data_IF_701670298575
#
_entry.id   IF_701670298575
#
_cell.length_a   1.000
_cell.length_b   1.000
_cell.length_c   1.000
_cell.angle_alpha   90.00
_cell.angle_beta   90.00
_cell.angle_gamma   90.00
#
_symmetry.space_group_name_H-M   'P 1'
#
loop_
_entity.id
_entity.type
_entity.pdbx_description
1 polymer ?
#
# COMPACT_ATOMS: atom_id res chain seq x y z
N UNK A 1 -15.26 13.24 32.87
CA UNK A 1 -16.34 12.59 31.79
C UNK A 1 -15.30 12.14 30.43
N UNK A 2 -14.65 13.25 29.78
CA UNK A 2 -14.25 12.74 28.41
C UNK A 2 -13.05 11.94 28.39
N UNK A 3 -12.24 12.13 29.38
CA UNK A 3 -11.05 11.27 29.75
C UNK A 3 -11.71 9.66 29.89
N UNK A 4 -12.55 9.51 30.82
CA UNK A 4 -13.33 8.18 31.32
C UNK A 4 -13.52 7.96 29.70
N UNK A 5 -14.76 8.48 29.18
CA UNK A 5 -15.01 7.87 27.79
C UNK A 5 -14.04 7.91 26.72
N UNK A 6 -12.62 8.36 26.55
CA UNK A 6 -11.97 8.28 25.67
C UNK A 6 -11.26 6.77 25.92
N UNK A 7 -10.90 6.74 27.41
CA UNK A 7 -10.32 5.25 27.99
C UNK A 7 -10.94 4.18 27.78
N UNK A 8 -12.25 4.53 27.92
CA UNK A 8 -13.35 2.93 27.93
C UNK A 8 -13.19 2.60 26.36
N UNK A 9 -13.20 3.61 25.62
CA UNK A 9 -13.79 3.84 23.88
C UNK A 9 -12.28 3.40 23.28
N UNK A 10 -11.10 3.96 23.61
CA UNK A 10 -9.96 3.27 23.13
C UNK A 10 -9.56 2.46 24.03
N UNK A 11 -8.89 2.70 24.91
CA UNK A 11 -8.36 1.68 25.89
C UNK A 11 -9.24 0.07 25.74
N UNK A 12 -10.03 -0.22 26.06
CA UNK A 12 -10.83 -1.17 26.23
C UNK A 12 -10.65 -2.09 25.18
N UNK A 13 -10.70 -1.74 23.94
CA UNK A 13 -10.40 -2.64 22.76
C UNK A 13 -8.62 -2.79 22.60
N UNK A 14 -8.06 -2.05 22.56
CA UNK A 14 -6.74 -2.19 22.64
C UNK A 14 -6.27 -3.42 23.73
N UNK A 15 -6.36 -3.23 24.92
CA UNK A 15 -6.45 -4.07 25.96
C UNK A 15 -6.98 -5.50 25.62
N UNK A 16 -8.15 -5.28 25.04
CA UNK A 16 -8.58 -6.65 24.07
C UNK A 16 -7.37 -7.54 23.18
N UNK A 17 -6.94 -6.10 22.37
CA UNK A 17 -6.13 -7.42 21.41
C UNK A 17 -5.12 -7.27 21.88
N UNK A 18 -4.14 -6.26 23.03
CA UNK A 18 -2.93 -7.17 23.54
C UNK A 18 -3.67 -8.37 24.19
N UNK A 19 -4.29 -8.29 24.97
CA UNK A 19 -4.56 -9.63 25.62
C UNK A 19 -4.86 -11.08 24.97
N UNK A 20 -5.46 -11.10 23.71
CA UNK A 20 -6.06 -11.66 22.69
C UNK A 20 -4.51 -11.99 22.12
N UNK A 21 -3.67 -11.55 21.77
CA UNK A 21 -2.16 -11.36 21.53
C UNK A 21 -1.41 -12.71 22.33
N UNK A 22 -1.88 -13.12 24.00
CA UNK A 22 -1.22 -13.43 24.96
C UNK A 22 -1.98 -14.94 24.72
N UNK A 23 -3.16 -15.07 24.38
CA UNK A 23 -3.79 -16.16 24.57
C UNK A 23 -4.08 -17.42 23.09
N UNK A 24 -3.63 -18.80 23.38
CA UNK A 24 -3.22 -19.33 22.38
C UNK A 24 -5.10 -20.18 22.24
N UNK A 25 -5.86 -20.29 23.14
CA UNK A 25 -6.99 -20.86 22.31
C UNK A 25 -8.10 -19.82 22.69
N UNK A 26 -9.07 -19.14 22.07
CA UNK A 26 -10.23 -18.84 22.19
C UNK A 26 -11.14 -19.34 21.67
N UNK A 27 -12.66 -19.65 23.11
CA UNK A 27 -13.88 -19.97 22.50
C UNK A 27 -14.72 -20.31 24.29
N UNK A 28 -16.24 -20.45 23.79
CA UNK A 28 -16.76 -20.37 24.99
C UNK A 28 -16.35 -21.82 25.53
N UNK A 29 -16.55 -21.42 27.48
CA UNK A 29 -16.31 -22.26 28.16
C UNK A 29 -14.18 -22.58 28.82
N UNK A 30 -13.91 -21.58 27.93
CA UNK A 30 -12.48 -21.84 28.43
C UNK A 30 -11.87 -20.68 29.16
N UNK A 31 -11.49 -21.43 30.27
CA UNK A 31 -10.44 -20.01 31.38
C UNK A 31 -9.29 -19.27 30.50
N UNK A 32 -9.93 -18.01 30.56
CA UNK A 32 -8.50 -17.08 29.68
C UNK A 32 -7.36 -17.38 30.69
N UNK A 33 -7.03 -17.41 31.94
CA UNK A 33 -6.08 -17.19 32.91
C UNK A 33 -5.13 -18.51 32.80
N UNK A 34 -5.70 -19.30 32.37
CA UNK A 34 -5.44 -21.02 31.72
C UNK A 34 -4.69 -21.37 30.16
N UNK A 35 -5.18 -20.37 29.33
CA UNK A 35 -4.70 -20.23 27.63
C UNK A 35 -3.43 -19.11 28.16
N UNK A 36 -3.50 -18.37 28.82
CA UNK A 36 -2.09 -17.64 28.85
C UNK A 36 -1.14 -17.64 28.62
N UNK A 37 -0.33 -18.01 26.82
CA UNK A 37 1.03 -18.33 26.93
C UNK A 37 1.86 -17.67 25.58
N UNK A 38 2.96 -17.60 25.48
CA UNK A 38 4.02 -16.77 24.35
C UNK A 38 3.42 -17.97 23.29
N UNK A 39 2.78 -19.49 23.28
CA UNK A 39 2.88 -19.88 21.98
C UNK A 39 2.65 -19.37 21.06
N UNK A 40 1.75 -18.45 20.96
CA UNK A 40 1.19 -17.45 19.75
C UNK A 40 2.62 -17.11 18.98
N UNK A 41 3.22 -16.50 19.61
CA UNK A 41 5.01 -15.63 18.85
C UNK A 41 5.53 -16.75 18.50
N UNK A 42 5.83 -17.78 19.13
CA UNK A 42 6.87 -18.98 18.87
C UNK A 42 6.07 -19.58 17.24
N UNK A 43 4.84 -19.97 17.55
CA UNK A 43 4.07 -19.93 16.19
C UNK A 43 4.28 -18.91 15.19
N UNK A 44 4.40 -17.78 15.47
CA UNK A 44 4.62 -16.64 14.13
C UNK A 44 5.88 -16.97 13.84
N UNK A 45 7.01 -17.07 14.69
CA UNK A 45 8.11 -17.24 14.58
C UNK A 45 9.12 -18.88 13.65
N UNK A 46 8.11 -19.77 13.82
CA UNK A 46 7.84 -20.98 13.26
C UNK A 46 7.65 -20.85 11.86
N UNK A 47 6.58 -19.98 11.52
CA UNK A 47 5.97 -19.89 9.93
C UNK A 47 6.87 -18.77 9.45
N UNK A 48 8.02 -19.45 8.10
CA UNK A 48 8.28 -18.45 7.42
C UNK A 48 7.22 -17.52 6.28
N UNK A 49 5.94 -17.61 6.16
CA UNK A 49 5.05 -17.03 5.26
C UNK A 49 5.04 -15.80 6.40
N UNK A 50 4.57 -15.91 7.64
CA UNK A 50 4.23 -14.79 8.39
C UNK A 50 5.11 -13.68 8.85
N UNK A 51 6.50 -14.17 8.85
CA UNK A 51 8.23 -13.51 9.19
C UNK A 51 7.93 -12.74 7.84
N UNK A 52 7.69 -13.56 6.50
CA UNK A 52 7.74 -12.60 5.47
C UNK A 52 6.80 -11.58 4.83
N UNK A 53 5.77 -12.21 5.43
CA UNK A 53 4.60 -11.15 5.52
C UNK A 53 4.51 -9.58 6.82
N UNK A 54 5.49 -9.79 7.41
CA UNK A 54 5.86 -8.60 8.50
C UNK A 54 6.98 -8.08 7.27
N UNK A 55 8.08 -8.60 7.12
CA UNK A 55 9.02 -7.79 6.32
C UNK A 55 8.55 -7.33 4.95
N UNK A 56 8.07 -7.96 4.36
CA UNK A 56 7.94 -7.58 3.28
C UNK A 56 6.77 -6.17 3.62
N UNK A 57 5.60 -5.91 4.19
CA UNK A 57 5.27 -5.05 4.69
C UNK A 57 5.77 -3.54 5.38
N UNK A 58 6.38 -3.82 6.15
CA UNK A 58 7.85 -2.93 6.63
C UNK A 58 8.88 -2.64 5.27
N UNK A 59 9.05 -3.37 4.62
CA UNK A 59 9.61 -2.94 3.41
C UNK A 59 8.65 -2.31 2.40
N UNK A 60 7.60 -2.37 2.25
CA UNK A 60 6.99 -1.42 1.42
C UNK A 60 6.42 -0.39 2.08
N UNK A 61 6.31 -0.13 2.90
CA UNK A 61 6.33 1.04 3.83
C UNK A 61 7.02 1.48 3.97
N UNK A 62 8.25 1.14 4.36
CA UNK A 62 9.33 2.02 4.40
C UNK A 62 10.04 2.87 3.49
N UNK A 63 10.63 1.78 2.85
CA UNK A 63 11.18 1.90 1.28
C UNK A 63 9.80 2.27 0.11
N UNK A 64 9.16 1.18 0.06
CA UNK A 64 8.25 1.62 -0.67
C UNK A 64 7.49 3.09 -0.71
N UNK A 65 6.73 3.63 0.63
CA UNK A 65 6.36 4.73 1.13
C UNK A 65 7.04 6.08 0.86
N UNK A 66 8.38 5.87 0.89
CA UNK A 66 9.66 6.85 0.52
C UNK A 66 9.65 7.35 -0.66
N UNK A 67 9.86 5.95 -1.81
CA UNK A 67 9.72 6.21 -2.94
C UNK A 67 8.49 7.06 -3.41
N UNK A 68 7.54 6.75 -2.88
CA UNK A 68 6.03 7.04 -3.94
C UNK A 68 6.06 8.73 -3.19
N UNK A 69 6.10 8.99 -2.02
CA UNK A 69 6.84 10.12 -2.01
C UNK A 69 7.55 10.70 -2.55
N UNK A 70 8.53 10.13 -2.68
CA UNK A 70 9.71 10.91 -4.00
C UNK A 70 8.70 11.34 -5.44
N UNK A 71 8.22 10.24 -6.05
CA UNK A 71 7.29 10.60 -7.52
C UNK A 71 6.32 11.21 -6.98
N UNK A 72 5.24 11.50 -6.16
CA UNK A 72 4.56 12.24 -5.99
C UNK A 72 4.65 13.51 -5.82
N UNK A 73 6.15 14.25 -4.98
CA UNK A 73 6.86 15.42 -5.03
C UNK A 73 6.80 15.32 -6.26
N UNK A 74 7.69 14.75 -7.05
CA UNK A 74 8.18 14.76 -8.52
C UNK A 74 6.67 15.44 -9.04
N UNK A 75 5.53 15.10 -9.29
CA UNK A 75 4.19 15.70 -9.61
C UNK A 75 3.92 16.44 -9.03
N UNK A 76 3.79 16.87 -7.83
CA UNK A 76 3.05 17.63 -7.47
C UNK A 76 4.21 19.21 -7.81
N UNK A 77 5.12 18.62 -7.60
CA UNK A 77 5.52 20.33 -7.86
C UNK A 77 5.76 20.46 -9.73
N UNK A 78 5.43 19.52 -10.82
CA UNK A 78 5.16 19.31 -11.88
C UNK A 78 3.90 20.16 -12.08
N UNK A 79 2.66 19.94 -11.03
CA UNK A 79 1.41 20.98 -10.95
C UNK A 79 1.04 21.87 -10.60
N UNK A 80 2.01 22.45 -9.41
CA UNK A 80 2.21 23.55 -8.81
C UNK A 80 3.01 24.73 -9.96
N UNK A 81 3.55 24.49 -11.12
CA UNK A 81 4.52 25.16 -11.85
C UNK A 81 3.91 25.58 -13.35
N UNK A 82 2.73 24.91 -13.42
CA UNK A 82 1.51 25.36 -14.32
C UNK A 82 0.17 24.93 -14.01
N UNK A 83 -0.65 26.22 -14.18
CA UNK A 83 -1.81 26.34 -13.59
C UNK A 83 -2.76 26.60 -15.24
N UNK A 84 -2.42 25.46 -15.97
CA UNK A 84 -3.02 25.01 -17.58
C UNK A 84 -4.32 23.87 -17.02
N UNK A 85 -5.14 24.15 -18.13
CA UNK A 85 -6.48 23.03 -18.22
C UNK A 85 -5.80 22.02 -18.12
N UNK A 86 -4.76 21.37 -18.51
CA UNK A 86 -4.13 19.94 -18.34
C UNK A 86 -4.19 19.48 -17.15
N UNK A 87 -3.87 20.41 -15.82
CA UNK A 87 -3.19 20.31 -14.73
C UNK A 87 -5.08 20.23 -13.69
N UNK A 88 -5.52 20.79 -14.00
CA UNK A 88 -6.99 20.88 -13.42
C UNK A 88 -7.23 19.81 -13.81
N UNK A 89 -7.68 19.41 -15.25
CA UNK A 89 -7.85 17.47 -15.78
C UNK A 89 -7.28 16.82 -14.97
N UNK A 90 -5.88 16.79 -14.94
CA UNK A 90 -5.23 15.80 -14.04
C UNK A 90 -5.65 15.39 -12.08
N UNK A 91 -5.82 16.95 -11.79
CA UNK A 91 -6.65 17.23 -10.67
C UNK A 91 -7.74 16.11 -10.25
N UNK A 92 -8.43 16.37 -10.99
CA UNK A 92 -9.68 15.44 -11.05
C UNK A 92 -9.93 14.36 -11.74
N UNK A 93 -8.86 13.71 -12.62
CA UNK A 93 -8.47 12.55 -12.74
C UNK A 93 -8.18 11.38 -11.87
N UNK A 94 -7.33 12.09 -11.29
CA UNK A 94 -6.41 11.78 -9.68
C UNK A 94 -8.11 11.61 -8.52
N UNK A 95 -8.89 11.94 -8.39
CA UNK A 95 -10.07 12.52 -7.76
C UNK A 95 -10.51 10.90 -8.04
N UNK A 96 -10.95 10.32 -9.44
CA UNK A 96 -11.74 9.63 -9.88
C UNK A 96 -11.19 8.11 -9.29
N UNK A 97 -10.32 7.91 -9.04
CA UNK A 97 -9.61 6.25 -8.33
C UNK A 97 -9.94 6.53 -7.06
N UNK A 98 -9.86 7.72 -6.41
CA UNK A 98 -10.48 7.48 -4.67
C UNK A 98 -11.48 6.93 -4.64
N UNK A 99 -12.57 7.63 -5.68
CA UNK A 99 -13.80 6.54 -5.18
C UNK A 99 -14.21 5.16 -5.21
N UNK A 100 -13.28 4.60 -5.99
CA UNK A 100 -13.12 3.39 -6.34
C UNK A 100 -12.90 2.23 -4.66
N UNK A 101 -13.87 1.43 -4.46
CA UNK A 101 -13.49 0.55 -3.36
C UNK A 101 -11.92 0.08 -3.37
N UNK A 102 -11.37 0.14 -2.32
CA UNK A 102 -10.14 -1.05 -2.01
C UNK A 102 -10.08 -1.82 -2.99
N UNK A 103 -11.03 -3.23 -2.83
CA UNK A 103 -11.39 -4.79 -3.51
C UNK A 103 -11.54 -4.53 -4.72
N UNK A 104 -11.91 -3.62 -5.48
CA UNK A 104 -12.28 -3.17 -6.81
C UNK A 104 -10.32 -2.87 -7.76
N UNK A 105 -10.24 -1.79 -6.33
CA UNK A 105 -8.99 -1.58 -7.39
C UNK A 105 -8.02 -2.71 -7.50
N UNK A 106 -7.41 -3.66 -6.29
CA UNK A 106 -7.23 -4.51 -6.20
C UNK A 106 -7.12 -5.84 -7.08
N UNK A 107 -8.63 -6.06 -7.69
CA UNK A 107 -9.23 -6.60 -8.60
C UNK A 107 -8.88 -6.33 -9.99
N UNK A 108 -8.71 -4.69 -10.17
CA UNK A 108 -8.11 -3.99 -11.28
C UNK A 108 -6.77 -4.11 -11.58
N UNK A 109 -5.79 -4.13 -10.58
CA UNK A 109 -4.79 -4.60 -10.73
C UNK A 109 -4.40 -5.98 -11.08
N UNK A 110 -4.80 -6.75 -10.25
CA UNK A 110 -4.79 -8.41 -10.56
C UNK A 110 -5.25 -8.09 -12.05
N UNK A 111 -6.36 -7.84 -12.71
CA UNK A 111 -6.60 -7.96 -14.43
C UNK A 111 -5.72 -7.21 -14.83
N UNK A 112 -4.50 -6.43 -14.56
CA UNK A 112 -3.91 -5.57 -15.35
C UNK A 112 -2.33 -6.92 -15.49
N UNK A 113 -2.44 -6.91 -14.39
CA UNK A 113 -1.14 -8.05 -14.23
C UNK A 113 -1.12 -9.42 -14.90
N UNK A 114 -2.67 -9.82 -14.88
CA UNK A 114 -2.85 -11.18 -15.57
C UNK A 114 -3.27 -11.45 -17.43
N UNK A 115 -4.33 -10.08 -17.85
CA UNK A 115 -4.76 -9.89 -19.37
C UNK A 115 -3.55 -8.95 -20.31
N UNK A 116 -2.57 -8.46 -19.37
CA UNK A 116 -1.59 -7.22 -19.87
C UNK A 116 -0.85 -8.41 -20.68
N UNK A 117 -0.08 -9.11 -19.88
CA UNK A 117 0.86 -10.26 -20.91
C UNK A 117 0.14 -11.00 -21.49
N UNK A 118 -1.05 -11.43 -21.37
CA UNK A 118 -1.88 -12.52 -21.96
C UNK A 118 -2.06 -11.81 -23.26
N UNK A 119 -2.94 -10.54 -23.55
CA UNK A 119 -2.81 -9.84 -24.54
C UNK A 119 -1.99 -9.26 -25.53
N UNK A 120 -1.09 -9.11 -24.67
CA UNK A 120 0.30 -8.71 -25.41
C UNK A 120 1.02 -9.57 -25.98
N UNK A 121 1.13 -10.91 -25.35
CA UNK A 121 1.49 -12.28 -26.01
C UNK A 121 0.55 -12.59 -27.51
N UNK A 122 -0.28 -12.63 -27.30
CA UNK A 122 -1.48 -13.16 -28.90
C UNK A 122 -1.25 -11.71 -29.19
N UNK A 123 -1.06 -10.44 -29.45
CA UNK A 123 -1.15 -9.31 -30.35
C UNK A 123 0.20 -9.29 -31.04
N UNK A 124 1.51 -10.03 -30.31
CA UNK A 124 2.99 -10.38 -30.79
C UNK A 124 2.68 -11.29 -32.06
N UNK A 125 1.89 -12.56 -31.47
CA UNK A 125 2.17 -13.68 -32.00
C UNK A 125 0.88 -13.49 -33.25
N UNK A 126 0.05 -13.52 -33.43
CA UNK A 126 -0.98 -13.13 -34.28
C UNK A 126 -2.28 -12.05 -35.05
N UNK A 127 -1.21 -10.82 -34.05
CA UNK A 127 -1.87 -9.53 -34.34
C UNK A 127 -1.21 -8.97 -35.09
N UNK A 128 -1.77 -7.54 -35.03
CA UNK A 128 -1.07 -6.61 -35.61
C UNK A 128 0.25 -5.74 -35.28
N UNK A 129 0.68 -6.15 -34.03
CA UNK A 129 1.81 -6.34 -33.80
C UNK A 129 3.12 -7.45 -34.08
N UNK A 130 2.32 -8.31 -34.86
CA UNK A 130 3.57 -9.79 -35.07
C UNK A 130 4.49 -8.92 -36.40
N UNK A 131 3.90 -8.08 -37.44
CA UNK A 131 4.66 -7.50 -38.41
C UNK A 131 5.87 -6.48 -37.90
N UNK A 132 5.98 -6.63 -36.69
CA UNK A 132 7.10 -5.86 -35.88
C UNK A 132 8.03 -6.52 -36.19
N UNK A 133 9.32 -6.08 -36.51
CA UNK A 133 10.77 -7.27 -36.67
C UNK A 133 11.52 -7.74 -35.11
N UNK A 134 10.77 -6.75 -34.16
CA UNK A 134 10.97 -6.90 -32.81
C UNK A 134 10.28 -7.94 -31.99
N UNK A 135 8.98 -8.26 -32.32
CA UNK A 135 8.21 -9.19 -32.02
C UNK A 135 8.36 -9.82 -31.41
N UNK A 136 8.99 -11.12 -31.71
CA UNK A 136 9.83 -12.42 -30.94
C UNK A 136 10.49 -12.00 -29.82
N UNK A 137 11.38 -10.69 -29.71
CA UNK A 137 12.65 -10.29 -28.89
C UNK A 137 11.43 -10.14 -27.66
N UNK A 138 10.73 -9.48 -28.46
CA UNK A 138 9.49 -8.39 -27.04
C UNK A 138 8.96 -9.60 -26.23
N UNK A 139 8.61 -10.99 -26.97
CA UNK A 139 7.92 -11.71 -26.41
C UNK A 139 8.54 -12.57 -25.55
N UNK A 140 9.92 -13.28 -26.11
CA UNK A 140 11.04 -14.21 -25.31
C UNK A 140 11.52 -12.99 -24.11
N UNK A 141 12.02 -11.55 -24.15
CA UNK A 141 12.17 -10.71 -23.02
C UNK A 141 11.25 -9.97 -21.97
N UNK A 142 10.34 -9.23 -22.93
CA UNK A 142 9.60 -8.27 -22.09
C UNK A 142 7.99 -8.84 -21.58
N UNK A 143 7.83 -10.41 -22.09
CA UNK A 143 6.51 -10.73 -21.61
C UNK A 143 6.85 -11.67 -20.47
N UNK A 144 7.95 -12.42 -20.77
CA UNK A 144 9.09 -13.26 -19.42
C UNK A 144 8.39 -12.34 -18.08
N UNK A 145 9.82 -11.56 -18.32
CA UNK A 145 10.03 -10.51 -17.43
C UNK A 145 8.64 -9.79 -16.85
N UNK A 146 7.68 -9.20 -17.64
CA UNK A 146 6.36 -8.90 -17.08
C UNK A 146 5.46 -9.57 -16.09
N UNK A 147 5.45 -11.09 -16.76
CA UNK A 147 4.91 -12.63 -15.94
C UNK A 147 5.75 -12.56 -14.62
N UNK A 148 7.12 -12.49 -14.51
CA UNK A 148 7.77 -12.55 -13.29
C UNK A 148 7.70 -11.37 -12.24
N UNK A 149 7.28 -10.29 -12.65
CA UNK A 149 7.40 -9.01 -12.23
C UNK A 149 5.81 -9.26 -11.32
N UNK A 150 5.30 -9.79 -12.08
CA UNK A 150 3.90 -10.03 -11.06
C UNK A 150 4.06 -10.87 -9.95
N UNK A 151 4.91 -11.76 -9.48
CA UNK A 151 5.58 -12.36 -8.34
C UNK A 151 6.71 -11.64 -7.40
N UNK A 152 6.72 -10.59 -7.58
CA UNK A 152 7.41 -9.77 -7.12
C UNK A 152 6.86 -8.65 -5.88
N UNK A 153 7.52 -8.43 -4.91
CA UNK A 153 7.32 -7.40 -4.09
C UNK A 153 7.30 -5.89 -4.73
N UNK A 154 7.62 -5.94 -6.23
CA UNK A 154 7.91 -4.73 -6.94
C UNK A 154 6.05 -4.11 -7.40
N UNK A 155 5.42 -5.34 -7.70
CA UNK A 155 3.90 -5.43 -8.20
C UNK A 155 3.13 -4.96 -7.37
N UNK A 156 3.11 -5.53 -5.75
CA UNK A 156 2.40 -4.83 -4.67
C UNK A 156 2.59 -3.29 -4.63
N UNK A 157 4.25 -2.99 -4.70
CA UNK A 157 4.52 -1.58 -4.32
C UNK A 157 3.83 -0.70 -5.10
N UNK A 158 3.74 -0.97 -6.62
CA UNK A 158 3.19 -0.03 -7.59
C UNK A 158 1.93 -0.36 -7.93
N UNK A 159 1.44 -1.31 -6.99
CA UNK A 159 -0.41 -1.30 -6.88
C UNK A 159 -0.39 0.05 -5.93
N UNK A 160 0.05 -0.61 -5.13
CA UNK A 160 -0.09 0.57 -3.53
C UNK A 160 0.53 2.15 -4.15
N UNK A 161 1.22 2.48 -5.21
CA UNK A 161 1.68 3.82 -5.52
C UNK A 161 0.81 4.26 -5.99
N UNK A 162 0.11 3.60 -7.15
CA UNK A 162 -1.09 3.71 -7.78
C UNK A 162 -2.41 3.91 -6.97
N UNK A 163 -3.02 3.16 -6.85
CA UNK A 163 -4.12 3.50 -5.86
C UNK A 163 -3.99 4.36 -5.13
N UNK A 164 -2.66 4.66 -4.16
CA UNK A 164 -3.39 5.42 -3.17
C UNK A 164 -2.45 6.95 -3.84
N UNK A 165 -2.14 7.56 -4.76
CA UNK A 165 -1.86 8.26 -5.38
C UNK A 165 -2.59 9.52 -5.15
N UNK A 166 -3.94 9.10 -5.48
CA UNK A 166 -4.52 10.66 -5.06
C UNK A 166 -4.51 10.84 -3.91
N UNK A 167 -4.18 10.40 -2.65
CA UNK A 167 -4.25 10.96 -1.21
C UNK A 167 -2.46 11.08 -1.01
N UNK A 168 -1.02 10.40 -1.51
CA UNK A 168 -0.59 11.17 -1.91
C UNK A 168 0.61 12.26 -1.90
N UNK A 169 -0.67 12.88 -3.29
CA UNK A 169 -0.46 13.92 -4.23
C UNK A 169 -1.23 15.03 -3.36
N UNK A 170 -2.30 14.57 -2.42
CA UNK A 170 -2.73 15.62 -1.65
C UNK A 170 -1.92 15.73 -0.60
N UNK A 171 -0.89 14.88 0.06
CA UNK A 171 -0.25 15.23 1.76
C UNK A 171 0.75 16.22 0.37
N UNK A 172 1.28 15.93 -0.05
CA UNK A 172 2.42 16.76 -0.95
C UNK A 172 2.34 17.89 -1.50
N UNK A 173 0.96 18.40 -2.00
CA UNK A 173 0.20 19.45 -2.43
C UNK A 173 0.46 20.10 -1.14
N UNK A 174 -0.78 19.89 0.40
CA UNK A 174 -0.75 20.79 1.76
C UNK A 174 0.91 20.95 2.49
N UNK A 175 1.84 20.06 1.86
CA UNK A 175 3.17 20.27 2.44
C UNK A 175 3.34 21.51 1.66
N UNK A 176 3.60 21.16 0.26
CA UNK A 176 4.34 22.14 -0.93
C UNK A 176 3.26 23.88 -0.65
N UNK A 177 2.29 23.35 -0.36
CA UNK A 177 1.45 24.96 0.08
C UNK A 177 2.12 25.78 1.29
N UNK A 178 2.68 25.19 2.24
CA UNK A 178 3.32 25.79 3.35
C UNK A 178 4.62 26.54 3.17
N UNK A 179 5.14 26.54 1.98
CA UNK A 179 6.28 27.41 0.69
C UNK A 179 5.72 28.70 0.35
N UNK A 180 5.56 29.88 0.88
CA UNK A 180 5.25 30.68 0.43
C UNK A 180 5.44 31.50 -1.03
N UNK A 181 4.81 31.83 -1.54
CA UNK A 181 4.91 32.12 -3.14
C UNK A 181 5.90 33.34 -3.21
N UNK A 182 5.70 34.05 -2.09
CA UNK A 182 7.54 35.34 -1.94
C UNK A 182 8.71 34.66 -1.88
N UNK A 183 8.96 33.72 -1.50
CA UNK A 183 10.29 33.04 -1.12
C UNK A 183 10.67 32.52 -2.79
N UNK A 184 9.98 31.91 -3.61
CA UNK A 184 9.89 31.27 -4.90
C UNK A 184 10.17 32.90 -6.01
N UNK A 185 9.41 33.89 -5.82
CA UNK A 185 9.55 35.35 -6.66
C UNK A 185 10.95 36.07 -5.76
N UNK A 186 11.32 36.14 -4.69
CA UNK A 186 12.50 36.26 -4.22
C UNK A 186 13.79 36.04 -5.25
N UNK A 187 13.70 33.96 -4.77
CA UNK A 187 14.84 33.51 -5.88
C UNK A 187 14.72 33.92 -7.20
N UNK A 188 13.61 34.06 -7.49
CA UNK A 188 13.53 34.07 -8.87
C UNK A 188 13.94 35.83 -9.48
N UNK A 189 13.71 36.90 -8.56
CA UNK A 189 14.58 38.00 -8.94
C UNK A 189 15.99 38.24 -8.54
N UNK A 190 16.51 37.43 -8.42
CA UNK A 190 18.17 37.21 -8.16
C UNK A 190 18.35 36.27 -9.16
N UNK A 191 18.13 36.27 -10.29
CA UNK A 191 18.24 35.04 -11.62
C UNK A 191 17.99 34.08 -11.45
N UNK A 192 17.64 33.46 -10.26
CA UNK A 192 17.93 31.90 -10.08
C UNK A 192 16.51 31.01 -10.76
N UNK A 193 17.23 29.87 -11.67
CA UNK A 193 16.13 28.90 -12.21
C UNK A 193 15.40 28.12 -11.82
N UNK A 194 14.20 27.50 -12.42
CA UNK A 194 13.15 26.99 -11.99
C UNK A 194 14.06 25.83 -11.04
N UNK A 195 14.31 25.40 -11.39
CA UNK A 195 15.10 23.50 -10.88
C UNK A 195 15.91 24.07 -9.63
N UNK A 196 16.65 24.91 -9.31
CA UNK A 196 17.59 25.95 -8.46
C UNK A 196 17.02 25.76 -7.48
N UNK A 197 15.42 26.67 -7.77
CA UNK A 197 14.31 27.00 -6.93
C UNK A 197 13.94 26.31 -5.84
N UNK A 198 13.80 24.65 -6.79
CA UNK A 198 13.09 23.56 -6.23
C UNK A 198 13.86 22.95 -5.22
N UNK A 199 15.46 22.86 -5.68
CA UNK A 199 16.41 22.00 -5.31
C UNK A 199 16.95 23.24 -3.87
N UNK A 200 16.61 24.35 -4.25
CA UNK A 200 17.69 25.08 -2.90
C UNK A 200 16.28 25.75 -2.17
N UNK A 201 15.24 25.80 -2.18
CA UNK A 201 14.29 27.00 -1.43
C UNK A 201 12.95 25.94 -1.17
N UNK A 202 12.38 25.05 -1.93
CA UNK A 202 10.57 24.70 -2.10
C UNK A 202 11.11 22.70 -1.14
N UNK A 203 12.00 21.88 -1.77
CA UNK A 203 12.39 21.00 -1.02
C UNK A 203 12.95 20.96 0.12
N UNK A 204 14.09 21.88 0.76
CA UNK A 204 14.49 22.21 1.98
C UNK A 204 13.61 22.91 3.09
N UNK A 205 13.06 23.14 2.25
CA UNK A 205 11.66 24.50 3.50
C UNK A 205 10.48 22.88 3.73
N UNK A 206 10.19 22.39 2.63
CA UNK A 206 9.70 21.11 2.51
C UNK A 206 9.78 19.96 3.22
N UNK A 207 10.88 19.95 3.96
CA UNK A 207 11.20 18.59 4.08
C UNK A 207 10.64 17.90 5.20
N UNK A 208 9.96 18.72 6.69
CA UNK A 208 9.74 18.57 7.50
C UNK A 208 8.17 17.76 7.18
N UNK A 209 7.33 18.58 6.09
CA UNK A 209 5.83 18.19 5.85
C UNK A 209 6.32 16.94 4.73
N UNK A 210 7.41 17.01 4.35
CA UNK A 210 7.42 15.31 3.00
C UNK A 210 7.98 14.51 4.12
N UNK A 211 8.82 14.31 5.67
CA UNK A 211 8.55 13.58 6.48
C UNK A 211 7.55 12.93 7.19
N UNK A 212 6.20 14.52 7.18
CA UNK A 212 5.38 13.71 8.15
C UNK A 212 4.13 13.06 6.98
N UNK A 213 4.59 13.51 5.50
CA UNK A 213 4.06 12.72 4.39
C UNK A 213 4.38 11.61 4.10
N UNK A 214 5.60 11.01 4.33
CA UNK A 214 6.41 9.55 4.68
C UNK A 214 5.86 8.87 5.67
N UNK A 215 5.47 9.70 6.76
CA UNK A 215 5.10 8.97 8.17
C UNK A 215 3.01 8.24 7.22
N UNK A 216 2.37 8.89 7.22
CA UNK A 216 1.13 9.00 6.90
C UNK A 216 0.85 7.92 5.70
N UNK A 217 1.97 8.11 4.40
CA UNK A 217 1.77 7.08 3.32
C UNK A 217 2.24 5.92 3.99
N UNK A 218 3.52 5.82 5.19
CA UNK A 218 3.47 4.40 5.83
C UNK A 218 2.65 4.25 6.35
N UNK A 219 2.14 4.67 7.13
CA UNK A 219 0.77 4.19 7.65
C UNK A 219 -0.47 3.83 7.04
N UNK A 220 -0.38 4.55 6.10
CA UNK A 220 -1.28 4.16 4.94
C UNK A 220 -1.27 2.44 4.39
N UNK A 221 0.48 2.51 3.89
CA UNK A 221 0.72 0.79 3.07
C UNK A 221 0.48 -0.18 3.91
N UNK A 222 0.66 0.09 5.54
CA UNK A 222 1.03 -0.87 6.37
C UNK A 222 -0.85 -1.29 6.99
N UNK A 223 -1.76 -0.49 6.91
CA UNK A 223 -2.81 -1.14 6.75
C UNK A 223 -3.36 -1.24 5.35
N UNK A 224 -3.05 -1.32 4.78
CA UNK A 224 -3.54 -2.28 3.19
C UNK A 224 -3.38 -3.34 3.26
N UNK A 225 -4.88 -3.62 3.37
CA UNK A 225 -5.53 -5.28 2.72
C UNK A 225 -6.13 -5.68 1.70
N UNK A 226 -6.36 -4.67 1.03
CA UNK A 226 -7.72 -4.78 -0.04
C UNK A 226 -7.06 -5.03 -1.32
N UNK A 227 -6.09 -4.55 -1.55
CA UNK A 227 -4.77 -4.42 -2.71
C UNK A 227 -4.29 -5.85 -2.73
N UNK A 228 -3.30 -6.17 -1.50
CA UNK A 228 -3.14 -7.18 -1.08
C UNK A 228 -3.46 -8.71 -1.41
N UNK A 229 -4.48 -8.70 -1.27
CA UNK A 229 -5.22 -10.01 -1.04
C UNK A 229 -5.10 -10.37 -2.37
N UNK A 230 -5.21 -9.37 -3.41
CA UNK A 230 -5.52 -10.15 -4.88
C UNK A 230 -4.22 -10.27 -5.63
N UNK A 231 -3.25 -9.29 -4.96
CA UNK A 231 -1.71 -9.51 -5.80
C UNK A 231 -0.93 -10.56 -4.49
N UNK A 232 -1.56 -11.94 -3.66
CA UNK A 232 -1.05 -12.82 -2.59
C UNK A 232 -0.41 -13.79 -3.73
N UNK A 233 0.70 -13.97 -3.57
CA UNK A 233 1.42 -14.86 -4.06
C UNK A 233 3.00 -15.13 -3.19
N UNK A 234 3.07 -16.71 -3.16
CA UNK A 234 4.29 -16.95 -2.62
C UNK A 234 5.47 -16.01 -2.63
N UNK A 235 5.91 -15.50 -1.75
CA UNK A 235 7.17 -14.65 -2.19
C UNK A 235 6.61 -12.82 -1.92
N UNK A 236 5.20 -12.83 -1.87
CA UNK A 236 4.78 -11.33 -1.90
C UNK A 236 3.80 -10.83 -1.08
N UNK A 237 3.95 -11.63 -0.04
CA UNK A 237 2.88 -12.06 1.15
C UNK A 237 2.75 -10.71 1.88
N UNK A 238 2.19 -9.82 2.26
CA UNK A 238 1.89 -8.60 3.39
C UNK A 238 0.86 -9.23 4.52
N UNK A 239 1.32 -7.87 5.95
CA UNK A 239 0.53 -8.63 7.08
C UNK A 239 -0.87 -8.41 6.99
N UNK A 240 -1.45 -7.23 5.72
CA UNK A 240 -3.02 -7.13 5.69
C UNK A 240 -3.57 -8.23 5.11
N UNK A 241 -2.49 -8.87 4.07
CA UNK A 241 -3.49 -9.89 3.15
C UNK A 241 -3.09 -11.04 3.91
N UNK A 242 -2.18 -11.47 4.98
CA UNK A 242 -1.96 -12.34 5.38
C UNK A 242 -2.67 -12.70 6.50
N UNK A 243 -3.30 -11.32 7.41
CA UNK A 243 -4.28 -11.72 8.49
C UNK A 243 -5.52 -11.91 8.15
N UNK A 244 -6.28 -11.68 6.73
CA UNK A 244 -7.24 -11.63 6.06
C UNK A 244 -7.18 -13.89 5.81
N UNK A 245 -6.07 -13.53 5.21
CA UNK A 245 -6.16 -15.72 4.96
C UNK A 245 -6.39 -16.71 5.70
N UNK A 246 -5.45 -15.90 7.22
CA UNK A 246 -5.60 -16.61 8.26
C UNK A 246 -6.89 -16.70 9.26
N UNK A 247 -7.27 -15.48 9.15
CA UNK A 247 -9.22 -15.45 9.41
C UNK A 247 -9.58 -16.61 8.15
N UNK A 248 -9.68 -16.60 7.05
CA UNK A 248 -10.57 -16.94 6.53
C UNK A 248 -10.44 -18.70 6.52
N UNK A 249 -8.98 -19.37 6.57
CA UNK A 249 -8.64 -20.20 6.96
C UNK A 249 -8.93 -21.20 8.21
N UNK A 250 -9.70 -20.43 8.96
CA UNK A 250 -10.28 -20.43 10.31
C UNK A 250 -9.46 -21.34 10.91
N UNK A 251 -9.67 -22.00 12.69
CA UNK A 251 -8.50 -22.62 13.48
C UNK A 251 -8.44 -24.03 12.75
N UNK A 252 -7.12 -24.62 12.78
CA UNK A 252 -7.12 -25.76 12.43
C UNK A 252 -7.00 -26.63 13.67
N UNK A 253 -8.37 -27.19 12.73
CA UNK A 253 -8.90 -28.19 13.88
C UNK A 253 -8.16 -29.26 14.26
N UNK A 254 -7.50 -29.63 14.98
CA UNK A 254 -6.75 -30.51 15.83
C UNK A 254 -7.36 -30.85 16.88
N UNK A 255 -8.68 -30.16 17.24
CA UNK A 255 -9.41 -29.91 18.42
C UNK A 255 -11.00 -30.72 18.39
N UNK A 256 -10.91 -31.97 18.18
CA UNK A 256 -12.80 -32.77 17.67
C UNK A 256 -13.57 -31.86 18.65
N UNK A 257 -14.23 -30.79 18.78
CA UNK A 257 -15.59 -30.02 19.84
C UNK A 257 -16.31 -29.22 18.85
N UNK A 258 -17.14 -29.48 18.42
CA UNK A 258 -18.16 -28.68 17.77
C UNK A 258 -18.61 -27.87 16.80
N UNK A 259 -18.89 -27.98 15.43
CA UNK A 259 -18.41 -26.65 14.28
C UNK A 259 -19.74 -25.14 14.05
N UNK A 260 -20.33 -25.35 15.28
CA UNK A 260 -21.12 -24.36 14.98
C UNK A 260 -21.17 -23.18 15.67
N UNK A 261 -20.50 -22.52 16.66
CA UNK A 261 -20.91 -21.08 17.91
C UNK A 261 -19.79 -19.75 16.75
N UNK A 262 -19.19 -20.09 16.25
CA UNK A 262 -18.46 -19.11 15.50
C UNK A 262 -19.35 -17.95 14.44
N UNK A 263 -20.09 -18.47 13.22
CA UNK A 263 -20.76 -18.13 12.62
C UNK A 263 -21.62 -17.23 12.90
N UNK A 264 -22.10 -17.08 14.21
CA UNK A 264 -23.30 -16.05 14.40
C UNK A 264 -22.73 -14.92 15.10
N UNK A 265 -21.82 -14.19 14.53
CA UNK A 265 -21.17 -12.95 15.39
C UNK A 265 -20.90 -11.74 14.26
N UNK A 266 -21.17 -12.10 13.05
CA UNK A 266 -21.26 -10.74 12.29
C UNK A 266 -22.33 -11.13 11.20
#
# INVERSE_FOLDING_TARGET
MVVAWLTVTIGVPLLGVALRAFISNWGVGVSLWDELSLATFHNIWQQPNLLRAIVNSMAIGIIGGALAVICYLFVGIAMHRKADNVTRFLDYSVLVPRAVPGLLAGLAFLWVFLFVPMWLDQSLKHGWLSALPVADWLREHLIVQLRALRNTIFSVWLAYTVVWMAYGLRLISSTLLQVGPELEEAARSTGASRGQITRHVTVPLSRYGLIGSWLLMFLIFEREYSTGVYLLSPGTETIGSMLVSLWAAGPSISSRRSPLSIFCWW
#
